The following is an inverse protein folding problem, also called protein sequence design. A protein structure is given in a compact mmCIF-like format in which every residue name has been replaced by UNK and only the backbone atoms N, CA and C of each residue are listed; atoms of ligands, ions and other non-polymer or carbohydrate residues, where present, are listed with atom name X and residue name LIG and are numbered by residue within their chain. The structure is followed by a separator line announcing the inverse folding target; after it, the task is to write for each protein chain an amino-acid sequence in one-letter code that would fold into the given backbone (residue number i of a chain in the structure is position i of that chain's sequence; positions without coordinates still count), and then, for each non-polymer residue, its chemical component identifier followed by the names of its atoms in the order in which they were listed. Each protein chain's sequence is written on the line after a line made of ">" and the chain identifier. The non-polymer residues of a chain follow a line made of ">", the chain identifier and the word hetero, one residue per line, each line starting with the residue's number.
data_IF_083047366747
#
_entry.id   IF_083047366747
#
_cell.length_a   1.000
_cell.length_b   1.000
_cell.length_c   1.000
_cell.angle_alpha   90.00
_cell.angle_beta   90.00
_cell.angle_gamma   90.00
#
_symmetry.space_group_name_H-M   'P 1'
#
loop_
_entity.id
_entity.type
_entity.pdbx_description
1 polymer ?
#
# COMPACT_ATOMS: atom_id res chain seq x y z
N UNK A 1 -56.52 -39.85 15.84
CA UNK A 1 -54.94 -40.95 15.99
C UNK A 1 -54.43 -40.29 14.63
N UNK A 2 -54.56 -39.91 12.87
CA UNK A 2 -54.34 -39.78 12.13
C UNK A 2 -53.38 -38.57 11.86
N UNK A 3 -53.82 -37.50 13.02
CA UNK A 3 -52.63 -36.28 12.63
C UNK A 3 -51.38 -36.31 13.23
N UNK A 4 -51.63 -37.03 14.52
CA UNK A 4 -50.00 -37.61 15.03
C UNK A 4 -48.95 -38.41 14.18
N UNK A 5 -49.86 -39.12 13.64
CA UNK A 5 -48.85 -40.05 12.07
C UNK A 5 -48.36 -38.90 11.48
N UNK A 6 -49.03 -37.90 10.79
CA UNK A 6 -48.59 -36.99 9.84
C UNK A 6 -47.96 -36.23 10.45
N UNK A 7 -47.74 -35.60 11.46
CA UNK A 7 -46.99 -34.88 11.72
C UNK A 7 -45.29 -35.83 12.19
N UNK A 8 -45.55 -36.37 12.92
CA UNK A 8 -44.16 -37.63 12.85
C UNK A 8 -43.49 -37.88 11.64
N UNK A 9 -44.19 -37.86 10.55
CA UNK A 9 -43.74 -38.26 9.00
C UNK A 9 -42.62 -36.90 8.83
N UNK A 10 -43.73 -35.47 8.68
CA UNK A 10 -43.09 -34.27 8.41
C UNK A 10 -41.35 -34.12 9.48
N UNK A 11 -41.72 -34.63 10.64
CA UNK A 11 -40.64 -34.19 11.52
C UNK A 11 -39.32 -35.59 11.09
N UNK A 12 -39.86 -36.17 10.28
CA UNK A 12 -38.96 -37.66 10.08
C UNK A 12 -38.59 -36.70 8.62
N UNK A 13 -39.32 -36.11 7.70
CA UNK A 13 -38.59 -35.48 6.54
C UNK A 13 -37.95 -34.33 6.80
N UNK A 14 -37.91 -33.46 7.90
CA UNK A 14 -37.05 -32.50 8.67
C UNK A 14 -35.59 -33.13 8.75
N UNK A 15 -35.05 -34.06 9.43
CA UNK A 15 -34.28 -34.58 9.85
C UNK A 15 -33.25 -35.14 8.57
N UNK A 16 -33.43 -35.33 7.68
CA UNK A 16 -32.82 -35.64 6.74
C UNK A 16 -31.97 -34.95 5.70
N UNK A 17 -31.49 -33.19 6.13
CA UNK A 17 -31.12 -32.25 5.05
C UNK A 17 -30.15 -31.68 6.20
N UNK A 18 -28.94 -32.74 6.42
CA UNK A 18 -27.60 -32.33 6.43
C UNK A 18 -26.47 -32.56 5.23
N UNK A 19 -26.44 -31.15 4.47
CA UNK A 19 -25.67 -31.55 3.51
C UNK A 19 -24.31 -31.24 4.08
N UNK A 20 -23.42 -32.08 3.85
CA UNK A 20 -22.29 -31.86 4.28
C UNK A 20 -21.30 -31.44 3.01
N UNK A 21 -21.37 -30.05 2.91
CA UNK A 21 -20.59 -29.83 2.15
C UNK A 21 -18.77 -29.67 2.63
N UNK A 22 -18.22 -31.03 2.51
CA UNK A 22 -17.05 -31.51 2.84
C UNK A 22 -15.59 -31.38 1.63
N UNK A 23 -16.12 -30.47 0.78
CA UNK A 23 -15.62 -30.27 -1.01
C UNK A 23 -15.00 -29.27 -0.93
N UNK A 24 -15.20 -27.94 -0.03
CA UNK A 24 -14.89 -26.89 0.07
C UNK A 24 -13.66 -26.04 0.50
N UNK A 25 -12.65 -27.17 1.59
CA UNK A 25 -11.57 -26.75 2.41
C UNK A 25 -10.21 -26.97 1.61
N UNK A 26 -10.44 -28.37 0.54
CA UNK A 26 -8.76 -27.88 -0.32
C UNK A 26 -8.98 -27.23 -1.37
N UNK A 27 -9.75 -26.39 -1.73
CA UNK A 27 -9.61 -25.24 -3.06
C UNK A 27 -9.54 -24.10 -1.91
N UNK A 28 -10.10 -23.62 -1.12
CA UNK A 28 -9.86 -22.94 -0.08
C UNK A 28 -8.35 -22.31 0.24
N UNK A 29 -7.68 -23.83 0.80
CA UNK A 29 -6.16 -23.76 0.59
C UNK A 29 -4.95 -23.66 -0.26
N UNK A 30 -5.67 -24.34 -1.75
CA UNK A 30 -5.51 -23.97 -2.98
C UNK A 30 -5.26 -22.22 -3.60
N UNK A 31 -6.21 -21.84 -3.19
CA UNK A 31 -6.47 -20.31 -3.38
C UNK A 31 -5.62 -19.58 -2.08
N UNK A 32 -5.42 -19.78 -1.32
CA UNK A 32 -4.80 -19.26 -0.75
C UNK A 32 -2.92 -19.05 -1.00
N UNK A 33 -2.99 -20.64 -0.74
CA UNK A 33 -1.35 -20.71 -1.78
C UNK A 33 -1.39 -19.72 -2.75
N UNK A 34 -2.07 -20.28 -3.96
CA UNK A 34 -2.15 -19.01 -5.02
C UNK A 34 -2.03 -18.30 -5.06
N UNK A 35 -3.03 -17.39 -4.05
CA UNK A 35 -2.46 -15.78 -3.79
C UNK A 35 -1.94 -15.64 -2.75
N UNK A 36 -0.58 -16.35 -1.92
CA UNK A 36 0.54 -16.27 -1.36
C UNK A 36 1.48 -16.23 -2.58
N UNK A 37 1.52 -17.31 -3.04
CA UNK A 37 2.98 -17.02 -4.40
C UNK A 37 2.39 -16.16 -4.97
N UNK A 38 1.37 -15.51 -5.85
CA UNK A 38 0.94 -14.45 -6.47
C UNK A 38 1.46 -12.94 -5.13
N UNK A 39 1.36 -12.79 -4.44
CA UNK A 39 2.06 -12.27 -3.23
C UNK A 39 3.33 -11.77 -3.22
N UNK A 40 3.82 -12.93 -3.37
CA UNK A 40 5.48 -13.44 -2.78
C UNK A 40 6.20 -12.90 -4.33
N UNK A 41 5.30 -13.39 -5.62
CA UNK A 41 5.96 -13.03 -6.91
C UNK A 41 5.74 -11.52 -6.81
N UNK A 42 4.80 -10.71 -7.00
CA UNK A 42 4.69 -9.31 -6.30
C UNK A 42 5.51 -8.70 -5.69
N UNK A 43 5.67 -9.20 -4.24
CA UNK A 43 6.53 -8.40 -3.30
C UNK A 43 8.10 -8.95 -3.65
N UNK A 44 8.53 -9.33 -4.63
CA UNK A 44 10.02 -9.47 -4.77
C UNK A 44 9.93 -8.40 -6.27
N UNK A 45 9.34 -7.37 -6.44
CA UNK A 45 9.25 -6.90 -8.02
C UNK A 45 8.61 -5.30 -7.72
N UNK A 46 8.31 -5.07 -6.13
CA UNK A 46 7.81 -4.22 -6.08
C UNK A 46 8.45 -3.35 -4.85
N UNK A 47 9.15 -2.08 -4.51
CA UNK A 47 9.92 -1.80 -3.61
C UNK A 47 9.05 -1.44 -2.63
N UNK A 48 9.71 -0.72 -1.34
CA UNK A 48 8.64 -0.23 -0.21
C UNK A 48 7.90 1.24 -0.74
N UNK A 49 8.55 2.10 -1.70
CA UNK A 49 8.11 3.25 -2.10
C UNK A 49 7.06 2.60 -3.73
N UNK A 50 6.56 1.84 -3.65
CA UNK A 50 5.30 1.14 -4.40
C UNK A 50 5.95 1.09 -5.66
N UNK A 51 7.10 1.19 -6.22
CA UNK A 51 7.81 1.37 -7.77
C UNK A 51 7.91 -0.21 -8.18
N UNK A 52 8.22 -0.69 -9.07
CA UNK A 52 8.11 -1.63 -10.14
C UNK A 52 9.87 -1.87 -10.19
N UNK A 53 10.67 -2.96 -9.74
CA UNK A 53 11.86 -2.62 -9.79
C UNK A 53 12.13 -3.68 -11.17
N UNK A 54 13.58 -3.17 -11.82
CA UNK A 54 14.13 -3.69 -13.18
C UNK A 54 13.58 -5.26 -12.95
N UNK A 55 13.63 -5.59 -14.75
CA UNK A 55 13.29 -7.11 -14.71
C UNK A 55 14.40 -8.07 -14.35
N UNK A 56 15.74 -7.63 -13.91
CA UNK A 56 16.62 -7.79 -14.08
C UNK A 56 17.57 -7.76 -12.07
N UNK A 57 16.67 -7.22 -11.87
CA UNK A 57 16.95 -6.52 -10.29
C UNK A 57 15.67 -6.71 -9.54
N UNK A 58 15.46 -8.10 -9.12
CA UNK A 58 14.21 -8.32 -8.36
C UNK A 58 14.82 -7.26 -6.96
N UNK A 59 13.94 -7.69 -5.73
CA UNK A 59 13.88 -7.04 -4.68
C UNK A 59 15.15 -8.14 -3.76
N UNK A 60 15.86 -7.91 -3.21
CA UNK A 60 17.26 -8.59 -2.44
C UNK A 60 18.30 -7.97 -1.96
N UNK A 61 19.12 -8.94 -0.96
CA UNK A 61 20.43 -8.57 -0.19
C UNK A 61 20.92 -7.78 -1.61
N UNK A 62 21.31 -8.37 -2.34
CA UNK A 62 22.68 -7.74 -3.24
C UNK A 62 24.03 -7.42 -2.40
N UNK A 63 24.12 -7.90 -1.88
CA UNK A 63 25.55 -7.98 -1.32
C UNK A 63 25.50 -7.64 0.22
N UNK A 64 24.41 -7.01 0.34
CA UNK A 64 23.78 -5.61 1.59
C UNK A 64 23.00 -6.22 3.33
N UNK A 65 23.16 -6.17 3.93
CA UNK A 65 22.26 -6.35 5.04
C UNK A 65 20.70 -5.95 5.07
N UNK A 66 20.50 -4.94 4.18
CA UNK A 66 19.25 -4.75 3.42
C UNK A 66 18.88 -5.10 2.56
N UNK A 67 17.13 -5.16 2.15
CA UNK A 67 16.31 -5.57 0.91
C UNK A 67 16.49 -4.38 0.07
N UNK A 68 16.76 -4.39 -1.06
CA UNK A 68 16.07 -3.60 -1.82
C UNK A 68 16.56 -3.91 -3.92
N UNK A 69 16.35 -3.17 -4.45
CA UNK A 69 16.05 -3.42 -6.13
C UNK A 69 16.61 -1.77 -6.85
N UNK A 70 17.12 -2.20 -7.89
CA UNK A 70 17.23 -0.78 -8.88
C UNK A 70 15.74 -0.77 -9.37
N UNK A 71 15.09 0.12 -10.14
CA UNK A 71 14.34 0.67 -10.47
C UNK A 71 14.51 1.20 -12.03
N UNK A 72 13.49 1.94 -12.76
CA UNK A 72 14.14 2.73 -14.25
C UNK A 72 14.64 3.52 -13.95
N UNK A 73 15.03 4.42 -12.87
CA UNK A 73 15.12 5.72 -12.37
C UNK A 73 16.27 5.95 -11.28
N UNK A 74 16.45 4.74 -10.63
CA UNK A 74 17.24 4.44 -9.64
C UNK A 74 17.65 3.20 -8.69
N UNK A 75 17.81 3.47 -7.61
CA UNK A 75 17.28 2.02 -6.67
C UNK A 75 16.28 2.29 -5.54
N UNK A 76 15.70 1.42 -5.02
CA UNK A 76 14.79 1.87 -3.81
C UNK A 76 14.98 0.39 -2.92
N UNK A 77 14.92 0.51 -1.42
CA UNK A 77 14.54 -0.84 -0.48
C UNK A 77 13.77 -1.58 -0.81
N UNK A 78 13.36 -2.42 0.00
CA UNK A 78 12.23 -3.91 -0.58
C UNK A 78 12.02 -4.05 0.84
N UNK A 79 10.50 -3.91 1.30
CA UNK A 79 9.79 -4.38 2.21
C UNK A 79 9.99 -6.03 1.95
N UNK A 80 10.88 -6.91 3.45
CA UNK A 80 10.77 -8.05 3.85
C UNK A 80 9.49 -8.52 4.05
N UNK A 81 8.62 -7.01 5.22
CA UNK A 81 7.38 -7.74 5.86
C UNK A 81 6.45 -6.82 5.24
N UNK A 82 5.08 -6.95 5.61
CA UNK A 82 4.24 -5.37 5.89
C UNK A 82 4.56 -4.32 5.74
N UNK A 83 3.91 -3.61 4.85
CA UNK A 83 3.42 -1.56 5.69
C UNK A 83 2.99 -1.38 6.78
N UNK A 84 3.12 -1.35 7.77
CA UNK A 84 2.84 -1.06 8.84
C UNK A 84 2.54 0.51 9.61
N UNK A 85 1.38 0.68 10.03
CA UNK A 85 2.11 2.20 11.10
C UNK A 85 2.45 2.06 11.73
N UNK A 86 3.85 2.44 11.99
CA UNK A 86 4.73 2.66 12.92
C UNK A 86 4.71 4.76 13.26
N UNK A 87 5.53 4.69 14.70
CA UNK A 87 5.75 6.17 14.65
C UNK A 87 4.71 6.74 16.07
N UNK A 88 5.01 8.44 16.44
CA UNK A 88 4.47 8.57 17.44
C UNK A 88 2.61 8.69 17.09
N UNK A 89 1.64 8.86 17.98
CA UNK A 89 0.36 8.93 17.69
C UNK A 89 0.59 10.04 16.52
N UNK A 90 1.18 11.60 16.78
CA UNK A 90 0.99 13.02 16.00
C UNK A 90 1.68 12.65 14.96
N UNK A 91 2.58 12.12 14.44
CA UNK A 91 3.03 11.78 13.36
C UNK A 91 2.92 10.04 13.17
N UNK A 92 1.70 9.63 12.78
CA UNK A 92 2.14 7.95 11.99
C UNK A 92 2.92 7.93 10.77
N UNK A 93 3.73 7.05 10.48
CA UNK A 93 4.19 7.05 9.29
C UNK A 93 3.93 5.73 8.78
N UNK A 94 4.29 5.38 7.48
CA UNK A 94 4.01 3.90 7.05
C UNK A 94 5.53 3.31 7.00
N UNK A 95 5.77 2.30 7.77
CA UNK A 95 7.21 2.06 7.70
C UNK A 95 6.92 0.07 7.05
N UNK A 96 8.00 -0.16 6.70
CA UNK A 96 8.16 -1.96 6.93
C UNK A 96 10.08 -1.76 6.83
N UNK A 97 10.11 -3.22 7.67
CA UNK A 97 11.61 -4.13 7.45
C UNK A 97 12.04 -4.37 6.23
N UNK A 98 12.74 -3.44 5.94
CA UNK A 98 13.84 -4.31 4.50
C UNK A 98 15.04 -4.73 5.00
N UNK A 99 15.20 -5.59 5.97
CA UNK A 99 16.89 -6.00 6.40
C UNK A 99 16.83 -5.67 7.72
N UNK A 100 18.20 -4.99 7.70
CA UNK A 100 18.85 -4.36 9.13
C UNK A 100 17.98 -2.60 9.21
N UNK A 101 17.37 -2.25 8.33
CA UNK A 101 16.52 -1.11 8.61
C UNK A 101 15.21 -1.15 8.29
N UNK A 102 14.63 0.21 8.75
CA UNK A 102 13.34 0.81 8.48
C UNK A 102 13.18 1.34 6.89
N UNK A 103 12.43 0.70 5.67
CA UNK A 103 12.24 1.83 4.79
C UNK A 103 10.64 2.33 5.15
N UNK A 104 10.59 3.46 4.56
CA UNK A 104 8.82 4.46 4.35
C UNK A 104 8.05 3.60 3.36
N UNK A 105 7.41 3.33 3.48
CA UNK A 105 6.18 2.09 2.43
C UNK A 105 4.96 3.11 2.54
N UNK A 106 3.78 2.32 1.83
CA UNK A 106 2.44 3.19 1.26
C UNK A 106 1.76 3.62 0.44
N UNK A 107 0.72 3.66 -0.10
CA UNK A 107 0.68 3.84 -1.04
C UNK A 107 0.17 5.66 -0.81
N UNK A 108 0.66 6.40 -1.72
CA UNK A 108 0.21 8.00 -1.84
C UNK A 108 -0.10 8.12 -3.32
N UNK A 109 -0.56 9.40 -3.66
CA UNK A 109 -1.85 9.18 -4.93
C UNK A 109 -0.54 9.68 -6.42
N UNK A 110 -1.49 9.50 -7.06
CA UNK A 110 -0.91 9.98 -8.58
C UNK A 110 -0.27 10.65 -8.92
N UNK A 111 -0.56 12.42 -7.75
CA UNK A 111 -0.39 13.89 -8.07
C UNK A 111 -0.28 14.11 -6.73
N UNK A 112 1.37 15.55 -7.55
CA UNK A 112 1.93 15.96 -6.90
C UNK A 112 0.54 17.22 -5.98
N UNK A 113 1.53 17.95 -5.48
CA UNK A 113 1.52 19.05 -4.73
C UNK A 113 0.20 19.85 -5.30
N UNK A 114 1.43 20.21 -6.73
CA UNK A 114 0.49 21.17 -7.47
C UNK A 114 -0.35 20.81 -8.15
N UNK A 115 -0.92 19.73 -8.21
CA UNK A 115 -1.86 18.72 -9.11
C UNK A 115 -1.01 18.31 -10.28
N UNK A 116 0.52 18.21 -10.72
CA UNK A 116 0.69 17.45 -11.39
C UNK A 116 0.08 16.27 -11.50
N UNK A 117 0.02 15.26 -12.15
CA UNK A 117 0.30 13.95 -12.46
C UNK A 117 1.77 13.55 -12.64
N UNK A 118 1.73 12.45 -11.29
CA UNK A 118 2.89 12.06 -11.43
C UNK A 118 3.17 10.43 -12.25
N UNK A 119 3.83 10.32 -12.46
CA UNK A 119 4.49 9.22 -13.38
C UNK A 119 4.08 7.88 -12.64
N UNK A 120 3.40 6.61 -13.01
CA UNK A 120 2.77 5.65 -12.59
C UNK A 120 4.39 5.00 -11.71
N UNK A 121 5.98 4.76 -12.26
CA UNK A 121 7.13 4.22 -11.71
C UNK A 121 7.39 4.95 -10.23
N UNK A 122 6.67 6.34 -10.17
CA UNK A 122 7.28 7.42 -8.83
C UNK A 122 6.31 7.95 -8.68
N UNK A 123 5.09 7.45 -7.80
CA UNK A 123 4.12 7.83 -7.22
C UNK A 123 4.23 8.49 -6.18
N UNK A 124 3.07 9.63 -5.41
CA UNK A 124 3.54 10.83 -4.75
C UNK A 124 3.11 10.45 -3.55
N UNK A 125 4.17 10.77 -2.68
CA UNK A 125 4.13 10.05 -1.27
C UNK A 125 4.84 8.82 -1.06
N UNK A 126 5.72 8.10 -1.96
CA UNK A 126 6.39 7.08 -1.80
C UNK A 126 7.71 7.06 -1.52
N UNK A 127 8.03 7.68 -2.30
CA UNK A 127 9.83 8.59 -2.22
C UNK A 127 10.55 9.76 -1.18
N UNK A 128 11.28 9.45 -1.07
CA UNK A 128 12.15 10.83 0.03
C UNK A 128 12.03 11.33 1.23
N UNK A 129 10.57 10.50 1.83
CA UNK A 129 10.38 10.93 3.25
C UNK A 129 11.93 10.74 4.28
N UNK A 130 12.36 9.66 4.48
CA UNK A 130 13.47 9.80 5.15
C UNK A 130 15.12 10.43 4.63
N UNK A 131 15.16 10.13 3.34
CA UNK A 131 16.46 10.51 3.12
C UNK A 131 16.32 12.09 3.08
N UNK A 132 15.45 12.66 2.39
CA UNK A 132 15.11 14.07 2.42
C UNK A 132 14.06 14.82 3.33
N UNK A 133 13.91 14.35 3.82
CA UNK A 133 12.95 15.18 4.62
C UNK A 133 11.46 15.46 3.94
N UNK A 134 11.15 15.58 2.68
CA UNK A 134 10.06 15.49 1.91
C UNK A 134 9.34 14.71 0.99
N UNK A 135 8.11 14.80 0.49
CA UNK A 135 8.13 13.59 -0.25
C UNK A 135 7.79 14.07 -2.18
N UNK A 136 8.15 13.43 -3.07
CA UNK A 136 8.20 13.85 -4.29
C UNK A 136 8.20 12.87 -5.18
N UNK A 137 7.63 13.14 -6.32
CA UNK A 137 7.32 12.04 -7.30
C UNK A 137 8.37 12.93 -9.11
N UNK A 138 8.75 12.02 -10.15
CA UNK A 138 8.60 12.32 -11.37
C UNK A 138 7.58 12.80 -11.95
N UNK A 139 7.48 14.02 -12.90
CA UNK A 139 6.21 14.33 -13.90
C UNK A 139 6.42 13.39 -15.07
N UNK A 140 5.61 13.31 -16.18
CA UNK A 140 5.61 12.79 -17.50
C UNK A 140 6.99 12.83 -18.17
N UNK A 141 7.41 14.16 -18.16
CA UNK A 141 9.18 14.83 -18.49
C UNK A 141 10.00 14.28 -17.72
N UNK A 142 10.10 14.07 -16.47
CA UNK A 142 11.44 13.71 -15.46
C UNK A 142 11.06 14.78 -14.77
N UNK A 143 10.49 15.51 -14.36
CA UNK A 143 10.66 16.84 -13.51
C UNK A 143 10.50 16.48 -12.22
N UNK A 144 11.41 16.56 -11.11
CA UNK A 144 10.96 16.55 -9.90
C UNK A 144 9.64 17.31 -9.54
N UNK A 145 8.62 16.71 -9.05
CA UNK A 145 7.44 17.35 -8.17
C UNK A 145 7.52 16.97 -6.70
N UNK A 146 7.22 18.22 -5.87
CA UNK A 146 6.93 17.79 -4.41
C UNK A 146 5.66 17.37 -4.05
N UNK A 147 5.64 16.45 -3.37
CA UNK A 147 4.30 15.70 -2.87
C UNK A 147 3.87 16.31 -1.52
N UNK A 148 2.22 16.28 -1.41
CA UNK A 148 1.73 16.18 0.11
C UNK A 148 2.17 15.61 0.78
N UNK A 149 2.47 15.60 1.98
CA UNK A 149 2.85 14.52 2.87
C UNK A 149 1.68 13.81 3.11
N UNK A 150 1.49 12.18 2.94
CA UNK A 150 0.48 11.36 3.06
C UNK A 150 -0.23 11.50 4.23
N UNK A 151 0.27 11.96 5.10
CA UNK A 151 -0.40 12.26 6.55
C UNK A 151 -1.17 13.96 6.50
N UNK A 152 -0.74 14.98 5.90
CA UNK A 152 -1.43 16.13 5.79
C UNK A 152 -1.77 16.06 4.18
N UNK A 153 -3.09 15.67 4.26
CA UNK A 153 -3.82 15.80 2.99
C UNK A 153 -4.35 17.44 2.62
N UNK A 154 -4.24 17.63 1.17
CA UNK A 154 -4.38 19.51 0.74
C UNK A 154 -5.72 19.65 0.95
N UNK A 155 -5.70 20.09 2.31
CA UNK A 155 -6.95 20.81 2.75
C UNK A 155 -6.62 22.89 2.83
N UNK A 156 -7.85 22.96 3.21
CA UNK A 156 -7.62 24.79 4.02
C UNK A 156 -6.88 24.73 4.71
N UNK A 157 -6.16 25.67 4.96
CA UNK A 157 -5.41 25.91 5.97
C UNK A 157 -5.44 27.96 5.96
N UNK A 158 -6.22 28.79 6.97
CA UNK A 158 -5.81 30.06 6.76
C UNK A 158 -7.26 30.73 5.52
N UNK A 159 -7.23 31.59 4.84
CA UNK A 159 -7.94 32.90 4.51
C UNK A 159 -8.20 32.45 2.96
N UNK A 160 -8.71 30.63 2.68
CA UNK A 160 -9.07 30.49 1.35
C UNK A 160 -8.27 29.19 0.34
N UNK A 161 -6.43 29.66 0.62
CA UNK A 161 -5.99 28.68 -0.28
C UNK A 161 -5.65 27.29 0.71
N UNK A 162 -5.37 26.11 -0.41
CA UNK A 162 -5.35 24.80 0.00
C UNK A 162 -4.16 24.65 -0.15
N UNK A 163 -3.51 23.95 1.36
CA UNK A 163 -2.10 23.69 1.51
C UNK A 163 -1.86 22.46 2.00
N UNK A 164 -0.84 21.71 2.06
CA UNK A 164 -0.08 20.38 2.32
C UNK A 164 1.30 20.68 2.99
N UNK A 165 2.04 19.86 4.25
CA UNK A 165 2.84 19.55 4.14
C UNK A 165 3.89 18.40 2.81
N UNK A 166 5.26 19.01 2.51
CA UNK A 166 5.74 18.72 1.80
C UNK A 166 6.50 17.48 2.82
N UNK A 167 6.73 17.88 4.06
CA UNK A 167 7.73 17.52 5.03
C UNK A 167 7.44 16.42 5.78
N UNK A 168 8.15 15.35 6.36
CA UNK A 168 7.80 14.60 7.67
C UNK A 168 8.23 14.96 9.03
N UNK A 169 9.51 15.69 9.35
CA UNK A 169 9.90 15.94 10.37
C UNK A 169 9.06 17.64 10.69
N UNK A 170 8.95 18.51 11.95
CA UNK A 170 8.53 19.24 12.51
C UNK A 170 9.21 20.62 11.70
N UNK A 171 9.68 20.39 10.37
CA UNK A 171 10.17 21.61 9.76
C UNK A 171 8.33 22.09 8.62
N UNK A 172 8.64 23.24 8.78
CA UNK A 172 7.40 24.29 7.88
C UNK A 172 6.99 24.41 6.63
N UNK A 173 7.98 23.19 5.96
CA UNK A 173 7.64 23.29 4.41
C UNK A 173 6.15 22.74 4.12
N UNK A 174 5.90 23.87 3.72
CA UNK A 174 3.95 23.77 3.06
C UNK A 174 4.23 24.53 1.43
N UNK A 175 3.63 23.82 0.91
CA UNK A 175 3.56 23.96 -0.55
C UNK A 175 1.76 23.95 -0.51
N UNK A 176 1.67 25.03 -1.30
CA UNK A 176 0.24 25.13 -2.58
C UNK A 176 -0.13 23.45 -3.19
N UNK A 177 -1.64 23.29 -3.11
CA UNK A 177 -1.80 22.24 -3.33
C UNK A 177 -3.67 22.13 -4.09
N UNK A 178 -3.76 21.07 -4.94
CA UNK A 178 -4.55 20.92 -5.63
C UNK A 178 -5.66 20.31 -5.06
N UNK A 179 -7.24 20.07 -3.99
CA UNK A 179 -7.61 18.93 -3.64
C UNK A 179 -7.95 17.63 -4.87
N UNK A 180 -8.06 16.50 -4.36
CA UNK A 180 -8.53 15.80 -5.46
C UNK A 180 -9.85 15.54 -6.20
N UNK A 181 -10.66 16.64 -5.36
CA UNK A 181 -12.43 16.28 -5.26
C UNK A 181 -12.43 16.91 -6.70
N UNK A 182 -12.10 17.58 -7.32
CA UNK A 182 -11.91 18.61 -8.51
C UNK A 182 -11.64 18.29 -9.89
N UNK A 183 -11.18 16.40 -9.74
CA UNK A 183 -11.58 16.03 -11.20
C UNK A 183 -12.39 15.44 -11.55
#
# INVERSE_FOLDING_TARGET
>A
MVIYILLCLILLLFRGIQTQDETNYAEYDSYASVNNAIRNIFKNRITAGNTKCRADHHCGRHGEDYSWCYTDYSWEYCCEGPCIKAGREEVPTMTCHAGSLDAYCGSSGDTAADGTTCHPSHPCGTHGGSRFGYFWCYDQHKRVKHCCNPHDECSKKGYNNHWCKTTIHTGDSWAHCTPKEQK
#
